data_IF_243245081242
#
_entry.id   IF_243245081242
#
_cell.length_a   1.000
_cell.length_b   1.000
_cell.length_c   1.000
_cell.angle_alpha   90.00
_cell.angle_beta   90.00
_cell.angle_gamma   90.00
#
_symmetry.space_group_name_H-M   'P 1'
#
loop_
_entity.id
_entity.type
_entity.pdbx_description
1 polymer ?
#
# COMPACT_ATOMS: atom_id res chain seq x y z
N UNK A 1 39.78 -48.63 72.22
CA UNK A 1 39.69 -50.25 71.83
C UNK A 1 39.14 -51.28 72.74
N UNK A 2 39.25 -50.85 74.64
CA UNK A 2 39.43 -51.86 75.55
C UNK A 2 37.84 -51.75 76.06
N UNK A 3 36.99 -50.66 75.60
CA UNK A 3 35.59 -50.28 76.05
C UNK A 3 34.57 -51.11 75.35
N UNK A 4 35.21 -51.86 73.75
CA UNK A 4 34.15 -52.80 73.16
C UNK A 4 33.93 -54.22 73.50
N UNK A 5 34.77 -54.65 74.16
CA UNK A 5 35.17 -55.39 74.77
C UNK A 5 34.12 -56.37 75.85
N UNK A 6 33.70 -55.40 76.58
CA UNK A 6 32.80 -55.55 77.74
C UNK A 6 31.74 -55.33 77.46
N UNK A 7 31.23 -55.13 76.52
CA UNK A 7 29.81 -55.29 75.60
C UNK A 7 29.09 -56.11 75.10
N UNK A 8 30.18 -56.87 74.43
CA UNK A 8 29.86 -57.88 73.52
C UNK A 8 29.99 -59.60 74.18
N UNK A 9 30.65 -59.86 75.43
CA UNK A 9 31.34 -60.94 76.13
C UNK A 9 29.52 -61.16 77.12
N UNK A 10 29.02 -60.09 77.12
CA UNK A 10 27.55 -60.27 78.11
C UNK A 10 26.22 -60.17 77.37
N UNK A 11 26.13 -60.11 76.07
CA UNK A 11 25.11 -60.16 75.46
C UNK A 11 24.84 -61.60 74.97
N UNK A 12 26.19 -62.33 75.24
CA UNK A 12 26.29 -63.93 74.04
C UNK A 12 26.02 -64.95 75.64
N UNK A 13 25.41 -64.40 76.49
CA UNK A 13 25.02 -65.87 77.80
C UNK A 13 23.71 -65.74 78.14
N UNK A 14 22.74 -64.85 77.30
CA UNK A 14 21.52 -64.92 77.38
C UNK A 14 20.78 -65.90 76.97
N UNK A 15 21.40 -66.58 76.29
CA UNK A 15 20.65 -67.50 75.02
C UNK A 15 19.99 -69.14 75.32
N UNK A 16 20.94 -69.45 76.61
CA UNK A 16 20.45 -70.39 77.27
C UNK A 16 19.80 -71.20 78.77
N UNK A 17 18.50 -70.69 79.04
CA UNK A 17 17.60 -71.34 79.59
C UNK A 17 16.37 -70.27 79.96
N UNK A 18 15.74 -70.97 80.26
CA UNK A 18 13.79 -70.36 80.94
C UNK A 18 13.71 -69.71 81.92
N UNK A 19 14.59 -68.79 82.40
CA UNK A 19 14.99 -68.29 83.53
C UNK A 19 14.68 -66.83 82.79
N UNK A 20 13.86 -65.94 83.15
CA UNK A 20 13.48 -64.50 82.68
C UNK A 20 14.48 -63.30 83.35
N UNK A 21 15.43 -63.50 82.32
CA UNK A 21 16.61 -62.58 83.13
C UNK A 21 16.01 -61.10 82.33
N UNK A 22 15.41 -60.56 83.66
CA UNK A 22 14.93 -58.77 83.68
C UNK A 22 16.85 -58.39 83.75
N UNK A 23 17.56 -58.34 82.62
CA UNK A 23 18.72 -57.49 83.11
C UNK A 23 18.16 -56.08 82.63
N UNK A 24 18.14 -55.46 83.73
CA UNK A 24 18.02 -54.54 84.48
C UNK A 24 19.63 -53.85 83.79
N UNK A 25 20.50 -53.57 82.83
CA UNK A 25 21.68 -53.33 82.96
C UNK A 25 21.56 -51.35 82.80
N UNK A 26 21.41 -51.12 84.11
CA UNK A 26 21.27 -49.52 84.65
C UNK A 26 22.88 -49.08 84.08
N UNK A 27 23.29 -49.04 82.62
CA UNK A 27 24.63 -48.31 82.28
C UNK A 27 24.88 -47.37 82.44
N UNK A 28 25.09 -46.76 84.05
CA UNK A 28 25.87 -45.19 84.46
C UNK A 28 26.94 -45.80 83.63
N UNK A 29 27.24 -45.60 82.65
CA UNK A 29 28.39 -45.32 82.28
C UNK A 29 28.82 -44.16 82.68
N UNK A 30 29.59 -43.93 83.51
CA UNK A 30 29.89 -42.62 84.29
C UNK A 30 31.34 -42.48 83.53
N UNK A 31 30.62 -41.90 82.32
CA UNK A 31 32.25 -41.09 81.87
C UNK A 31 31.95 -39.49 82.10
N UNK A 32 32.61 -39.32 83.06
CA UNK A 32 33.31 -37.85 83.66
C UNK A 32 33.22 -37.32 84.09
N UNK A 33 33.24 -37.97 85.89
CA UNK A 33 33.44 -37.43 86.78
C UNK A 33 35.21 -36.51 87.14
N UNK A 34 34.99 -35.34 86.37
CA UNK A 34 35.87 -34.44 86.46
C UNK A 34 37.01 -34.81 87.85
N UNK A 35 37.20 -35.21 88.57
CA UNK A 35 38.34 -35.52 89.77
C UNK A 35 38.19 -36.92 90.37
N UNK A 36 37.92 -37.79 89.27
CA UNK A 36 38.45 -39.45 89.45
C UNK A 36 38.58 -40.38 88.28
N UNK A 37 39.31 -40.38 88.06
CA UNK A 37 40.11 -41.17 87.04
C UNK A 37 39.59 -42.63 87.01
N UNK A 38 38.36 -42.71 86.90
CA UNK A 38 38.62 -44.81 86.87
C UNK A 38 38.21 -44.88 85.10
N UNK A 39 38.93 -45.49 85.03
CA UNK A 39 39.27 -46.16 83.49
C UNK A 39 37.67 -46.53 83.07
N UNK A 40 37.26 -47.73 84.01
CA UNK A 40 35.71 -47.81 83.61
C UNK A 40 35.21 -48.67 84.72
N UNK A 41 34.14 -48.10 85.68
CA UNK A 41 33.11 -48.36 86.46
C UNK A 41 32.17 -49.33 85.84
N UNK A 42 31.50 -50.51 86.07
CA UNK A 42 30.42 -50.88 85.51
C UNK A 42 30.32 -51.42 86.90
N UNK A 43 28.80 -51.08 86.99
CA UNK A 43 27.88 -51.79 88.07
C UNK A 43 26.65 -52.60 87.55
N UNK A 44 26.92 -53.54 87.43
CA UNK A 44 25.68 -54.30 86.98
C UNK A 44 24.89 -55.11 88.39
N UNK A 45 23.84 -54.44 88.20
CA UNK A 45 22.82 -54.93 89.14
C UNK A 45 21.93 -56.16 88.90
N UNK A 46 22.01 -57.22 88.95
CA UNK A 46 20.91 -58.34 87.94
C UNK A 46 20.02 -58.47 89.60
N UNK A 47 18.76 -58.41 88.97
CA UNK A 47 17.81 -59.34 90.05
C UNK A 47 17.49 -60.42 89.56
N UNK A 48 17.23 -61.78 90.57
CA UNK A 48 17.13 -62.71 89.94
C UNK A 48 15.69 -63.96 90.50
N UNK A 49 14.48 -63.21 89.74
CA UNK A 49 13.07 -64.32 90.71
C UNK A 49 12.88 -65.76 89.77
N UNK A 50 13.02 -66.25 90.85
CA UNK A 50 12.68 -67.94 90.68
C UNK A 50 11.02 -68.26 91.00
N UNK A 51 10.27 -67.78 89.21
CA UNK A 51 8.81 -67.84 89.92
C UNK A 51 7.97 -67.87 88.24
N UNK A 52 7.68 -69.27 87.98
CA UNK A 52 7.14 -69.47 87.12
C UNK A 52 5.83 -69.07 86.82
N UNK A 53 5.22 -68.11 87.40
CA UNK A 53 3.97 -67.62 87.37
C UNK A 53 3.58 -66.46 88.04
N UNK A 54 2.85 -65.56 88.05
CA UNK A 54 2.80 -64.04 87.78
C UNK A 54 2.64 -63.62 89.16
N UNK A 55 2.38 -64.32 90.08
CA UNK A 55 2.45 -63.79 91.49
C UNK A 55 3.09 -64.19 93.00
N UNK A 56 4.08 -64.65 92.60
CA UNK A 56 5.14 -64.65 93.82
C UNK A 56 6.51 -64.00 94.06
N UNK A 57 7.16 -63.07 94.12
CA UNK A 57 7.83 -61.98 94.48
C UNK A 57 8.37 -62.11 95.83
N UNK A 58 8.43 -63.28 96.70
CA UNK A 58 8.60 -63.69 97.86
C UNK A 58 9.82 -64.00 97.79
N UNK A 59 10.49 -64.52 96.69
CA UNK A 59 11.92 -65.40 96.49
C UNK A 59 12.71 -64.50 95.60
N UNK A 60 12.66 -62.98 95.19
CA UNK A 60 13.88 -62.34 94.75
C UNK A 60 15.16 -61.98 95.54
N UNK A 61 16.44 -62.82 94.69
CA UNK A 61 17.58 -62.14 94.63
C UNK A 61 18.27 -61.41 94.09
N UNK A 62 18.99 -60.83 94.39
CA UNK A 62 20.06 -59.47 93.62
C UNK A 62 21.29 -59.42 94.06
N UNK A 63 21.92 -59.15 93.02
CA UNK A 63 23.38 -59.24 93.23
C UNK A 63 23.69 -58.42 91.95
N UNK A 64 25.12 -57.35 93.17
CA UNK A 64 25.64 -56.76 92.13
C UNK A 64 27.28 -56.86 92.12
N UNK A 65 27.24 -56.95 90.75
CA UNK A 65 28.36 -56.44 90.49
C UNK A 65 29.09 -55.78 89.96
N UNK A 66 30.42 -54.81 90.58
CA UNK A 66 30.97 -54.06 90.64
C UNK A 66 32.91 -54.07 89.98
N UNK A 67 32.73 -53.93 88.71
CA UNK A 67 33.71 -53.72 87.41
C UNK A 67 34.65 -52.92 87.80
N UNK A 68 36.00 -52.80 88.35
CA UNK A 68 36.21 -51.27 88.55
C UNK A 68 37.92 -51.11 87.30
N UNK A 69 37.96 -50.15 86.61
CA UNK A 69 39.70 -50.38 86.11
C UNK A 69 40.03 -48.82 86.76
N UNK A 70 41.18 -49.57 87.57
CA UNK A 70 42.02 -48.24 87.82
C UNK A 70 42.68 -47.65 86.94
N UNK A 71 42.86 -46.54 87.00
CA UNK A 71 44.51 -45.70 86.84
C UNK A 71 45.88 -46.38 87.19
N UNK A 72 46.61 -45.56 86.42
CA UNK A 72 48.04 -46.62 87.01
C UNK A 72 48.25 -45.79 88.01
N UNK A 73 49.48 -46.13 89.21
CA UNK A 73 49.51 -45.94 90.18
C UNK A 73 51.43 -45.27 90.60
N UNK A 74 51.50 -44.85 89.15
CA UNK A 74 52.80 -44.49 88.74
C UNK A 74 53.20 -42.67 89.56
N UNK A 75 54.04 -42.31 89.50
CA UNK A 75 54.29 -40.93 90.12
C UNK A 75 54.20 -40.18 89.03
N UNK A 76 52.88 -38.95 89.41
CA UNK A 76 53.05 -37.77 88.60
C UNK A 76 53.94 -36.93 87.76
N UNK A 77 55.20 -36.94 88.44
CA UNK A 77 56.70 -36.00 88.26
C UNK A 77 56.88 -36.44 87.04
N UNK A 78 56.64 -37.42 86.36
CA UNK A 78 56.90 -38.10 85.35
C UNK A 78 56.92 -37.45 83.90
N UNK A 79 55.56 -35.99 83.98
CA UNK A 79 55.39 -35.78 82.84
C UNK A 79 55.72 -34.27 82.67
N UNK A 80 55.93 -33.72 81.64
CA UNK A 80 56.24 -32.39 81.09
C UNK A 80 55.44 -31.17 80.65
N UNK A 81 54.26 -31.69 80.94
CA UNK A 81 53.06 -30.90 80.63
C UNK A 81 51.94 -30.37 81.72
N UNK A 82 51.81 -29.03 82.33
CA UNK A 82 51.21 -28.58 82.95
C UNK A 82 49.87 -28.96 83.11
N UNK A 83 48.94 -30.13 82.02
CA UNK A 83 47.86 -29.74 82.08
C UNK A 83 47.75 -31.30 82.59
N UNK A 84 48.91 -32.23 82.44
CA UNK A 84 49.00 -33.91 82.93
C UNK A 84 49.69 -34.09 84.17
N UNK A 85 50.46 -33.02 84.26
CA UNK A 85 50.67 -33.08 85.87
C UNK A 85 49.44 -32.64 86.77
N UNK A 86 48.60 -31.86 86.59
CA UNK A 86 47.02 -31.90 87.33
C UNK A 86 46.18 -32.95 87.21
N UNK A 87 46.18 -33.67 86.17
CA UNK A 87 45.87 -35.01 85.93
C UNK A 87 46.43 -36.29 86.81
N UNK A 88 47.51 -36.03 86.75
CA UNK A 88 48.55 -37.21 87.48
C UNK A 88 48.90 -37.05 89.06
N UNK A 89 48.18 -35.93 89.38
CA UNK A 89 47.80 -35.21 91.11
C UNK A 89 46.62 -36.07 91.37
N UNK A 90 45.44 -35.63 90.89
CA UNK A 90 44.48 -36.10 91.18
C UNK A 90 43.85 -37.42 90.90
N UNK A 91 44.64 -38.65 90.01
CA UNK A 91 44.80 -39.94 90.23
C UNK A 91 45.59 -40.21 91.28
N UNK A 92 46.91 -39.81 91.76
CA UNK A 92 47.36 -40.05 92.62
C UNK A 92 46.86 -39.91 93.94
N UNK A 93 45.83 -38.73 94.11
CA UNK A 93 45.05 -38.71 95.21
C UNK A 93 43.74 -39.53 95.29
N UNK A 94 43.59 -40.10 94.10
CA UNK A 94 42.28 -40.83 94.22
C UNK A 94 42.61 -42.26 95.04
N UNK A 95 43.58 -42.94 94.42
CA UNK A 95 44.35 -44.06 94.82
C UNK A 95 45.31 -44.05 95.71
N UNK A 96 45.59 -43.01 96.31
CA UNK A 96 45.96 -42.33 97.90
C UNK A 96 45.19 -42.97 99.01
N UNK A 97 44.20 -42.51 98.64
CA UNK A 97 42.83 -42.45 99.83
C UNK A 97 42.34 -44.05 99.50
N UNK A 98 42.63 -44.58 98.75
CA UNK A 98 42.17 -46.24 98.33
C UNK A 98 42.99 -46.64 98.98
N UNK A 99 44.54 -46.96 98.84
CA UNK A 99 45.56 -47.57 99.72
C UNK A 99 45.19 -47.24 101.68
N UNK A 100 44.93 -45.92 101.88
CA UNK A 100 44.81 -45.38 103.09
C UNK A 100 43.52 -45.91 103.54
N UNK A 101 42.50 -46.37 102.98
CA UNK A 101 41.19 -47.08 103.40
C UNK A 101 41.07 -48.27 103.80
N UNK A 102 41.76 -49.31 102.38
CA UNK A 102 42.57 -50.29 102.95
C UNK A 102 43.21 -51.07 103.88
N UNK A 103 44.28 -50.39 103.91
CA UNK A 103 44.92 -50.08 105.28
C UNK A 103 44.40 -50.02 106.22
N UNK A 104 43.75 -48.80 106.34
CA UNK A 104 42.66 -48.50 107.54
C UNK A 104 41.88 -50.23 108.49
N UNK A 105 41.02 -50.35 107.12
CA UNK A 105 40.29 -51.56 107.04
C UNK A 105 41.37 -52.83 107.77
N UNK A 106 42.41 -53.22 106.52
CA UNK A 106 43.07 -54.43 107.19
C UNK A 106 44.00 -54.28 108.58
N UNK A 107 43.89 -52.74 109.17
CA UNK A 107 44.61 -52.07 110.95
C UNK A 107 43.21 -52.43 111.75
N UNK A 108 42.17 -52.72 110.87
CA UNK A 108 41.11 -52.76 112.23
C UNK A 108 40.89 -51.27 112.70
N UNK A 109 41.38 -50.22 112.51
CA UNK A 109 41.28 -48.50 112.43
C UNK A 109 39.79 -48.34 112.44
N UNK A 110 39.02 -47.08 113.42
CA UNK A 110 37.84 -47.04 113.97
C UNK A 110 36.97 -46.20 112.80
N UNK A 111 38.77 -45.25 112.32
CA UNK A 111 38.01 -43.78 111.46
C UNK A 111 38.24 -44.42 109.88
N UNK A 112 37.53 -44.41 109.37
CA UNK A 112 37.31 -44.64 107.90
C UNK A 112 37.28 -43.69 107.19
N UNK A 113 38.04 -42.95 106.35
CA UNK A 113 38.06 -41.82 104.96
C UNK A 113 37.50 -41.84 104.21
N UNK A 114 36.53 -42.75 103.71
CA UNK A 114 35.65 -43.05 102.33
C UNK A 114 35.39 -42.07 101.89
N UNK A 115 34.52 -40.66 102.51
CA UNK A 115 34.66 -39.28 101.83
C UNK A 115 35.37 -38.34 100.71
N UNK A 116 37.03 -39.50 101.18
CA UNK A 116 38.05 -38.15 101.22
C UNK A 116 38.05 -38.64 99.48
N UNK A 117 37.98 -39.38 98.78
CA UNK A 117 37.55 -39.66 97.74
C UNK A 117 36.37 -40.05 96.59
N UNK A 118 36.10 -39.80 95.82
CA UNK A 118 34.75 -40.30 94.91
C UNK A 118 34.75 -42.03 94.88
N UNK A 119 36.15 -42.53 94.45
CA UNK A 119 36.67 -43.86 94.41
C UNK A 119 35.68 -44.53 95.52
N UNK A 120 36.37 -44.11 96.71
CA UNK A 120 36.35 -44.82 98.06
C UNK A 120 34.67 -44.76 98.49
N UNK A 121 33.72 -43.25 97.83
CA UNK A 121 33.01 -43.72 98.74
C UNK A 121 31.69 -44.64 97.37
N UNK A 122 32.61 -44.96 96.24
CA UNK A 122 31.99 -46.06 95.15
C UNK A 122 31.94 -47.06 95.53
N UNK A 123 33.26 -47.52 96.24
CA UNK A 123 33.50 -49.01 96.56
C UNK A 123 33.23 -49.75 98.02
N UNK A 124 32.67 -48.35 99.06
CA UNK A 124 32.28 -48.37 100.27
C UNK A 124 31.59 -49.49 100.43
N UNK A 125 30.41 -49.75 99.77
CA UNK A 125 29.82 -51.05 99.66
C UNK A 125 30.91 -52.25 99.41
N UNK A 126 31.45 -52.36 98.57
CA UNK A 126 32.44 -53.73 98.45
C UNK A 126 33.85 -53.82 99.48
N UNK A 127 34.26 -52.70 100.04
CA UNK A 127 35.26 -52.98 101.05
C UNK A 127 34.73 -52.93 102.42
N UNK A 128 33.45 -52.47 102.69
CA UNK A 128 32.98 -52.48 103.94
C UNK A 128 31.86 -53.25 104.33
N UNK A 129 31.08 -53.74 103.34
CA UNK A 129 29.88 -54.22 102.89
C UNK A 129 29.98 -55.59 103.28
N UNK A 130 28.81 -55.84 103.05
CA UNK A 130 28.75 -57.76 102.77
C UNK A 130 28.60 -57.97 101.09
N UNK A 131 29.94 -57.56 100.87
CA UNK A 131 30.43 -58.07 98.85
C UNK A 131 31.32 -59.02 99.32
N UNK A 132 31.73 -59.58 98.00
CA UNK A 132 33.07 -60.41 97.96
C UNK A 132 33.30 -59.20 97.06
N UNK A 133 34.68 -59.27 97.27
CA UNK A 133 35.83 -58.58 96.83
C UNK A 133 37.41 -59.15 96.34
N UNK A 134 37.15 -58.92 94.88
CA UNK A 134 38.42 -59.83 94.01
C UNK A 134 39.87 -58.15 93.40
N UNK A 135 40.45 -58.68 94.26
CA UNK A 135 41.69 -57.34 93.70
C UNK A 135 42.47 -58.17 92.58
N UNK A 136 42.78 -57.49 91.63
CA UNK A 136 44.10 -57.91 90.60
C UNK A 136 45.19 -56.85 90.47
N UNK A 137 46.42 -57.14 90.91
CA UNK A 137 47.18 -56.29 91.28
C UNK A 137 48.46 -56.62 90.26
N UNK A 138 48.46 -55.62 88.90
CA UNK A 138 49.32 -55.43 87.76
C UNK A 138 50.13 -54.80 88.36
N UNK A 139 51.40 -55.69 87.99
CA UNK A 139 52.84 -55.18 88.25
C UNK A 139 53.86 -54.78 87.24
N UNK A 140 54.43 -53.88 87.19
CA UNK A 140 55.72 -53.51 85.66
C UNK A 140 56.61 -54.25 86.20
N UNK A 141 57.13 -55.30 84.86
CA UNK A 141 58.28 -55.76 84.79
C UNK A 141 59.95 -55.24 84.20
N UNK A 142 59.68 -54.14 84.54
CA UNK A 142 60.77 -52.97 83.86
C UNK A 142 62.35 -52.82 84.78
N UNK A 143 63.08 -52.86 84.15
CA UNK A 143 64.45 -53.17 85.33
C UNK A 143 64.86 -51.44 85.45
N UNK A 144 65.16 -51.08 86.43
CA UNK A 144 65.15 -49.68 87.32
C UNK A 144 64.86 -49.38 88.55
N UNK A 145 65.83 -48.72 89.13
CA UNK A 145 65.10 -48.56 90.50
C UNK A 145 63.88 -47.82 90.65
N UNK A 146 63.74 -47.56 89.69
CA UNK A 146 62.32 -46.36 89.96
C UNK A 146 60.86 -47.26 89.65
N UNK A 147 60.74 -48.16 88.95
CA UNK A 147 60.07 -49.47 88.38
C UNK A 147 60.19 -50.23 89.31
N UNK A 148 61.30 -50.73 90.13
CA UNK A 148 61.32 -51.52 91.28
C UNK A 148 60.74 -50.92 92.41
N UNK A 149 60.67 -49.85 93.50
CA UNK A 149 59.56 -49.21 94.16
C UNK A 149 58.20 -49.00 93.40
N UNK A 150 57.69 -48.69 92.72
CA UNK A 150 56.30 -48.76 92.28
C UNK A 150 56.27 -50.19 92.21
N UNK A 151 56.74 -51.08 91.26
CA UNK A 151 56.31 -52.72 91.94
C UNK A 151 56.63 -52.96 93.44
N UNK A 152 56.76 -52.67 94.43
CA UNK A 152 56.94 -53.01 95.39
C UNK A 152 55.68 -52.97 96.13
N UNK A 153 55.06 -51.01 96.06
CA UNK A 153 54.25 -50.33 96.76
C UNK A 153 52.92 -51.00 96.07
N UNK A 154 52.95 -51.55 94.44
CA UNK A 154 51.53 -52.71 94.45
C UNK A 154 51.19 -53.63 94.91
N UNK A 155 52.60 -54.22 94.93
CA UNK A 155 52.36 -55.66 96.13
C UNK A 155 52.05 -55.47 97.54
N UNK A 156 52.80 -54.51 98.08
CA UNK A 156 52.36 -54.17 99.85
C UNK A 156 51.01 -54.03 99.42
N UNK A 157 50.45 -53.29 98.66
CA UNK A 157 48.69 -52.87 98.95
C UNK A 157 48.05 -53.82 98.32
N UNK A 158 49.03 -55.06 97.40
CA UNK A 158 48.29 -56.61 97.54
C UNK A 158 47.89 -57.00 98.88
N UNK A 159 49.37 -57.34 99.34
CA UNK A 159 49.14 -57.72 100.40
C UNK A 159 48.15 -57.27 101.84
N UNK A 160 48.01 -55.90 101.67
CA UNK A 160 46.96 -55.40 102.92
C UNK A 160 45.66 -55.70 102.16
N UNK A 161 45.17 -55.90 100.74
CA UNK A 161 43.87 -55.87 100.64
C UNK A 161 43.88 -57.24 100.89
N UNK A 162 44.56 -58.38 101.23
CA UNK A 162 44.72 -59.88 101.01
C UNK A 162 43.45 -60.03 102.53
N UNK A 163 44.23 -58.43 103.18
CA UNK A 163 43.67 -58.94 105.07
C UNK A 163 42.56 -58.37 105.29
N UNK A 164 41.93 -57.97 104.11
CA UNK A 164 40.62 -57.90 104.55
C UNK A 164 39.62 -58.76 104.85
N UNK A 165 38.57 -58.47 105.69
CA UNK A 165 37.85 -59.37 106.51
C UNK A 165 36.37 -58.37 106.16
N UNK A 166 35.63 -59.56 105.22
CA UNK A 166 34.53 -59.21 104.54
C UNK A 166 33.57 -60.67 104.77
N UNK A 167 32.21 -60.35 105.06
CA UNK A 167 31.03 -61.20 105.60
C UNK A 167 29.76 -60.88 104.71
N UNK A 168 30.39 -61.81 103.03
CA UNK A 168 29.22 -61.56 101.87
C UNK A 168 28.33 -62.64 102.66
N UNK A 169 27.00 -61.46 102.13
CA UNK A 169 25.60 -62.36 102.66
C UNK A 169 24.89 -62.33 101.39
N UNK A 170 23.67 -63.52 100.61
CA UNK A 170 22.90 -63.18 99.66
C UNK A 170 21.59 -62.05 100.10
N UNK A 171 21.01 -61.70 99.03
CA UNK A 171 20.49 -60.13 99.17
C UNK A 171 19.12 -61.03 98.63
N UNK A 172 18.60 -61.31 99.70
CA UNK A 172 16.93 -61.86 99.52
C UNK A 172 16.21 -60.48 99.77
N UNK A 173 14.95 -60.32 99.17
CA UNK A 173 14.28 -59.26 99.29
C UNK A 173 13.08 -59.63 99.50
N UNK A 174 12.20 -60.28 100.65
CA UNK A 174 10.88 -60.55 100.80
C UNK A 174 10.29 -59.80 101.59
N UNK A 175 9.30 -59.42 100.46
CA UNK A 175 8.71 -57.86 100.68
C UNK A 175 7.32 -58.49 101.46
N UNK A 176 6.37 -58.12 102.66
CA UNK A 176 5.27 -58.63 102.84
C UNK A 176 4.25 -58.19 102.08
N UNK A 177 2.96 -59.29 102.08
CA UNK A 177 2.47 -59.37 100.68
C UNK A 177 1.13 -58.34 100.35
N UNK A 178 0.99 -56.97 101.13
CA UNK A 178 -0.33 -56.10 100.99
C UNK A 178 0.00 -54.94 100.75
N UNK A 179 1.19 -54.48 100.23
CA UNK A 179 1.33 -53.36 99.67
C UNK A 179 1.57 -53.30 97.77
N UNK A 180 2.23 -53.80 97.89
CA UNK A 180 3.07 -54.37 96.64
C UNK A 180 1.85 -54.16 94.87
N UNK A 181 0.53 -55.32 95.20
CA UNK A 181 -0.35 -55.34 94.58
C UNK A 181 -1.15 -53.23 94.36
N UNK A 182 -1.11 -52.62 95.53
CA UNK A 182 -1.46 -51.80 95.05
C UNK A 182 -1.12 -50.58 94.59
N UNK A 183 0.68 -50.54 94.98
CA UNK A 183 1.65 -49.92 93.80
C UNK A 183 1.42 -50.18 92.44
N UNK A 184 0.92 -51.56 91.89
CA UNK A 184 1.10 -51.99 90.84
C UNK A 184 0.06 -51.45 89.97
N UNK A 185 -1.22 -51.68 90.55
CA UNK A 185 -2.95 -50.90 89.88
C UNK A 185 -2.32 -49.86 89.50
N UNK A 186 -1.66 -48.80 90.52
CA UNK A 186 -1.75 -47.14 90.42
C UNK A 186 -0.34 -46.82 89.24
N UNK A 187 0.81 -47.55 88.97
CA UNK A 187 1.59 -47.70 88.41
C UNK A 187 0.91 -48.09 86.60
N UNK A 188 0.03 -49.28 87.07
CA UNK A 188 -0.32 -49.63 85.36
C UNK A 188 -1.34 -48.05 84.95
N UNK A 189 -2.36 -47.90 85.96
CA UNK A 189 -3.08 -46.65 85.44
C UNK A 189 -2.26 -45.36 85.22
N UNK A 190 -1.04 -45.18 86.06
CA UNK A 190 -0.30 -44.13 85.68
C UNK A 190 0.27 -44.02 83.87
N UNK A 191 0.69 -45.69 83.54
CA UNK A 191 1.40 -45.99 82.50
C UNK A 191 0.45 -45.28 81.36
N UNK A 192 -0.98 -46.08 81.37
CA UNK A 192 -2.52 -45.62 80.76
C UNK A 192 -2.68 -44.33 80.48
N UNK A 193 -2.74 -43.50 81.44
CA UNK A 193 -3.00 -42.30 81.34
C UNK A 193 -1.78 -41.08 81.05
N UNK A 194 -0.49 -41.84 81.11
CA UNK A 194 0.62 -41.05 79.92
C UNK A 194 0.79 -41.55 78.87
N UNK A 195 0.24 -42.36 78.18
CA UNK A 195 -0.12 -42.63 77.06
C UNK A 195 -1.46 -41.83 76.45
N UNK A 196 -2.67 -41.80 77.30
CA UNK A 196 -3.50 -40.85 76.68
C UNK A 196 -2.87 -39.44 76.71
N UNK A 197 -2.36 -38.69 77.40
CA UNK A 197 -1.50 -37.20 77.74
C UNK A 197 -0.69 -37.36 76.71
N UNK A 198 -0.03 -37.97 76.17
CA UNK A 198 1.20 -38.37 75.02
C UNK A 198 0.43 -38.19 73.95
N UNK A 199 -0.23 -38.75 73.34
CA UNK A 199 -1.96 -38.80 72.11
C UNK A 199 -2.13 -37.57 72.21
N UNK A 200 -2.45 -37.02 73.30
CA UNK A 200 -3.66 -35.44 73.31
C UNK A 200 -2.35 -34.64 72.87
N UNK A 201 -0.78 -34.60 73.52
CA UNK A 201 0.10 -33.65 73.27
C UNK A 201 0.72 -33.98 71.83
N UNK A 202 0.53 -34.71 71.59
CA UNK A 202 1.03 -34.78 69.66
C UNK A 202 -0.56 -34.51 68.70
N UNK A 203 -1.60 -34.37 68.87
CA UNK A 203 -2.42 -33.91 68.23
C UNK A 203 -2.31 -32.06 68.65
N UNK A 204 -2.19 -31.60 69.41
CA UNK A 204 -2.14 -30.31 69.73
C UNK A 204 -0.77 -29.65 69.04
N UNK A 205 0.53 -30.26 69.31
CA UNK A 205 1.49 -29.81 68.13
C UNK A 205 1.29 -29.89 66.91
N UNK A 206 0.37 -30.71 66.16
CA UNK A 206 -0.41 -30.64 65.24
C UNK A 206 -1.15 -29.69 64.75
N UNK A 207 -1.87 -29.28 64.84
CA UNK A 207 -2.85 -28.18 65.48
C UNK A 207 -1.96 -26.92 65.42
N UNK A 208 -1.12 -26.69 66.45
CA UNK A 208 -0.03 -25.99 66.35
C UNK A 208 0.72 -25.30 65.18
N UNK A 209 1.15 -26.21 64.65
CA UNK A 209 1.86 -26.60 63.18
C UNK A 209 0.60 -25.88 62.12
N UNK A 210 -0.24 -26.57 62.30
CA UNK A 210 -1.44 -25.89 60.96
C UNK A 210 -1.61 -24.08 61.11
N UNK A 211 -1.63 -23.57 62.83
CA UNK A 211 -2.24 -22.69 62.69
C UNK A 211 -1.81 -21.74 62.45
N UNK A 212 0.30 -22.06 62.61
CA UNK A 212 1.56 -21.34 62.33
C UNK A 212 1.94 -21.15 60.40
N UNK A 213 1.62 -22.39 60.01
CA UNK A 213 1.55 -22.13 58.86
C UNK A 213 0.44 -21.18 58.15
N UNK A 214 -0.72 -21.43 58.94
CA UNK A 214 -1.89 -20.24 58.35
C UNK A 214 -1.46 -18.89 58.37
N UNK A 215 -0.84 -18.56 59.48
CA UNK A 215 0.02 -17.66 59.88
C UNK A 215 0.99 -17.01 58.94
N UNK A 216 2.15 -17.64 58.96
CA UNK A 216 2.71 -17.37 57.88
C UNK A 216 2.21 -16.97 56.45
N UNK A 217 1.35 -18.25 55.61
CA UNK A 217 0.38 -17.59 54.84
C UNK A 217 -0.10 -16.30 54.95
N UNK A 218 -0.90 -16.01 55.43
CA UNK A 218 -1.52 -14.57 55.64
C UNK A 218 -0.66 -13.53 55.76
N UNK A 219 0.50 -13.88 56.03
CA UNK A 219 1.62 -12.73 56.47
C UNK A 219 2.57 -12.50 55.02
N UNK A 220 2.78 -13.58 54.48
CA UNK A 220 2.75 -13.71 52.84
C UNK A 220 2.26 -12.93 52.10
N UNK A 221 0.72 -13.12 52.63
CA UNK A 221 -0.50 -12.39 51.86
C UNK A 221 -0.46 -10.96 52.01
N UNK A 222 0.20 -10.30 53.30
CA UNK A 222 0.17 -8.93 53.62
C UNK A 222 1.08 -8.21 52.68
N UNK A 223 0.71 -7.82 51.33
CA UNK A 223 1.54 -6.47 50.47
C UNK A 223 1.87 -5.16 51.47
N UNK A 224 3.43 -5.69 51.78
CA UNK A 224 3.69 -4.24 52.30
C UNK A 224 3.19 -2.64 51.82
N UNK A 225 3.43 -1.91 52.56
CA UNK A 225 2.31 -0.63 52.00
C UNK A 225 3.42 -0.04 51.00
N UNK A 226 4.96 -0.34 51.06
CA UNK A 226 5.91 0.46 50.41
C UNK A 226 5.63 -0.76 48.78
N UNK A 227 5.24 -1.81 48.57
CA UNK A 227 4.92 -2.15 47.31
C UNK A 227 3.74 -1.67 46.69
N UNK A 228 2.71 -1.44 47.37
CA UNK A 228 1.30 -0.43 46.58
C UNK A 228 1.95 0.83 46.59
N UNK A 229 2.56 1.66 47.24
CA UNK A 229 3.36 2.61 46.91
C UNK A 229 3.95 2.73 45.65
N UNK A 230 4.85 1.63 45.77
CA UNK A 230 6.08 1.58 44.09
C UNK A 230 4.99 1.21 42.98
N UNK A 231 3.53 0.37 43.35
CA UNK A 231 2.70 0.12 42.14
C UNK A 231 2.12 1.56 41.97
N UNK A 232 1.54 2.01 42.61
CA UNK A 232 1.00 3.56 42.73
C UNK A 232 1.95 4.60 41.73
N UNK A 233 3.13 4.93 41.59
CA UNK A 233 3.51 5.57 41.23
C UNK A 233 3.83 4.92 40.17
N UNK A 234 3.96 3.63 40.01
CA UNK A 234 4.28 3.25 38.24
C UNK A 234 3.05 3.39 37.34
N UNK A 235 1.60 3.36 38.22
CA UNK A 235 0.60 3.66 37.27
C UNK A 235 0.24 5.48 36.92
N UNK A 236 1.16 6.15 38.18
CA UNK A 236 1.01 7.90 37.83
C UNK A 236 1.63 8.10 36.96
N UNK A 237 2.74 7.41 36.33
CA UNK A 237 3.81 7.98 35.47
C UNK A 237 2.84 7.01 34.13
N UNK A 238 2.93 6.05 34.48
CA UNK A 238 2.23 5.40 33.03
C UNK A 238 0.71 6.27 32.89
N UNK A 239 -0.36 6.59 33.74
CA UNK A 239 -1.24 7.49 33.02
C UNK A 239 -0.91 9.22 32.94
N UNK A 240 0.57 9.59 33.30
CA UNK A 240 0.76 10.84 32.87
C UNK A 240 1.47 10.66 31.29
N UNK A 241 2.14 9.58 30.83
CA UNK A 241 2.26 9.18 29.50
C UNK A 241 1.47 8.95 28.56
N UNK A 242 0.08 8.31 29.17
CA UNK A 242 -1.27 8.08 28.34
C UNK A 242 -1.71 9.44 27.92
N UNK A 243 -1.79 10.18 29.35
CA UNK A 243 -2.32 11.54 28.84
C UNK A 243 -1.55 12.35 27.71
N UNK A 244 -0.29 12.33 27.71
CA UNK A 244 0.21 13.23 27.11
C UNK A 244 0.20 12.96 25.46
N UNK A 245 -0.07 11.63 25.13
CA UNK A 245 -0.26 10.55 24.09
C UNK A 245 -1.34 11.40 23.57
N UNK A 246 -2.61 11.16 24.56
CA UNK A 246 -3.81 11.38 24.50
C UNK A 246 -3.61 12.94 23.69
N UNK A 247 -3.12 13.88 24.35
CA UNK A 247 -2.88 15.25 23.85
C UNK A 247 -2.61 15.79 22.76
N UNK A 248 -1.97 15.54 22.36
CA UNK A 248 -0.92 14.78 20.99
C UNK A 248 -1.84 14.48 19.63
N UNK A 249 -2.23 12.83 20.02
CA UNK A 249 -3.45 13.09 19.02
C UNK A 249 -4.77 13.99 19.02
N UNK A 250 -4.82 14.43 20.09
CA UNK A 250 -6.12 15.45 20.03
C UNK A 250 -5.68 16.97 18.44
N UNK A 251 -4.20 17.00 19.09
CA UNK A 251 -3.83 18.43 18.23
C UNK A 251 -3.80 17.74 16.60
N UNK A 252 -3.43 16.21 16.36
CA UNK A 252 -3.38 16.18 15.20
C UNK A 252 -5.18 15.73 14.83
N UNK A 253 -6.07 15.42 15.75
CA UNK A 253 -6.83 15.21 14.95
C UNK A 253 -7.93 15.98 14.52
N UNK A 254 -7.43 17.75 15.07
CA UNK A 254 -7.29 18.90 14.66
C UNK A 254 -7.03 19.54 13.70
N UNK A 255 -5.87 19.30 13.56
CA UNK A 255 -4.90 19.54 12.46
C UNK A 255 -5.72 18.65 11.15
N UNK A 256 -5.79 16.95 11.46
CA UNK A 256 -6.74 16.39 10.17
C UNK A 256 -8.06 16.99 10.14
N UNK A 257 -8.80 17.36 10.66
CA UNK A 257 -10.17 17.94 10.56
C UNK A 257 -10.19 19.31 9.77
N UNK A 258 -9.12 19.98 10.18
CA UNK A 258 -8.96 21.59 9.36
C UNK A 258 -8.65 20.88 7.81
N UNK A 259 -7.47 20.31 7.62
CA UNK A 259 -7.04 19.90 6.25
C UNK A 259 -8.59 19.09 5.33
N UNK A 260 -9.21 18.32 6.08
CA UNK A 260 -10.13 18.12 5.44
C UNK A 260 -11.17 18.88 4.91
N UNK A 261 -11.15 19.71 5.62
CA UNK A 261 -12.06 20.91 4.99
C UNK A 261 -11.62 22.30 4.39
N UNK A 262 -10.49 22.12 4.38
CA UNK A 262 -9.65 22.86 3.23
C UNK A 262 -9.77 21.99 2.06
N UNK A 263 -9.46 20.75 1.87
CA UNK A 263 -9.96 19.87 1.09
C UNK A 263 -11.33 19.66 0.50
N UNK A 264 -12.56 19.79 1.09
CA UNK A 264 -13.68 19.82 1.10
C UNK A 264 -14.25 21.05 0.01
N UNK A 265 -13.62 22.46 0.91
CA UNK A 265 -13.71 23.71 0.37
C UNK A 265 -13.23 23.77 -1.52
N UNK A 266 -12.02 23.30 -1.23
CA UNK A 266 -11.77 23.00 -2.63
C UNK A 266 -12.17 22.19 -3.78
N UNK A 267 -12.71 21.29 -3.32
CA UNK A 267 -13.66 20.41 -3.99
C UNK A 267 -14.53 21.08 -4.49
N UNK A 268 -15.43 21.45 -3.41
CA UNK A 268 -16.53 22.53 -3.91
C UNK A 268 -16.21 23.07 -4.94
N UNK A 269 -14.83 24.64 -5.02
CA UNK A 269 -14.52 25.09 -5.58
C UNK A 269 -14.28 24.93 -7.02
N UNK A 270 -13.56 23.76 -7.43
CA UNK A 270 -13.27 22.76 -8.28
C UNK A 270 -14.64 22.56 -9.31
N UNK A 271 -15.77 21.90 -8.23
CA UNK A 271 -17.29 21.70 -8.88
C UNK A 271 -17.58 23.01 -9.59
N UNK A 272 -17.53 24.11 -8.88
CA UNK A 272 -18.28 25.01 -9.65
C UNK A 272 -17.45 25.55 -11.04
N UNK A 273 -15.77 25.80 -11.04
CA UNK A 273 -15.57 25.70 -11.88
C UNK A 273 -15.62 24.99 -13.22
N UNK A 274 -16.07 23.92 -12.56
CA UNK A 274 -16.11 22.44 -13.71
C UNK A 274 -17.84 22.64 -14.24
N UNK A 275 -18.52 23.41 -13.76
CA UNK A 275 -20.29 23.81 -13.90
C UNK A 275 -19.72 24.74 -14.76
N UNK A 276 -19.08 26.41 -15.08
CA UNK A 276 -18.90 27.10 -15.62
C UNK A 276 -18.40 26.57 -16.50
N UNK A 277 -17.32 25.95 -16.97
CA UNK A 277 -16.68 25.61 -18.22
C UNK A 277 -17.35 24.67 -18.98
N UNK A 278 -18.47 23.55 -18.23
CA UNK A 278 -19.87 22.71 -19.24
C UNK A 278 -20.79 23.90 -19.57
N UNK A 279 -21.53 24.81 -18.87
CA UNK A 279 -22.21 26.12 -19.12
C UNK A 279 -21.19 26.89 -20.70
N UNK A 280 -20.12 27.10 -21.07
CA UNK A 280 -19.25 28.01 -21.69
C UNK A 280 -19.38 26.65 -23.00
N UNK A 281 -18.60 25.37 -22.53
CA UNK A 281 -18.77 24.77 -23.86
C UNK A 281 -20.26 24.21 -24.46
N UNK A 282 -21.43 24.38 -23.13
CA UNK A 282 -22.81 24.54 -24.34
C UNK A 282 -23.34 25.49 -24.98
N UNK A 283 -22.67 26.53 -24.61
CA UNK A 283 -22.59 27.79 -25.41
C UNK A 283 -21.64 27.80 -26.33
N UNK A 284 -20.30 27.39 -26.56
CA UNK A 284 -20.12 27.37 -27.91
C UNK A 284 -20.57 26.12 -28.91
N UNK A 285 -20.88 25.43 -28.55
CA UNK A 285 -21.57 24.37 -29.36
C UNK A 285 -22.98 24.88 -29.99
N UNK A 286 -23.37 25.61 -29.11
CA UNK A 286 -24.63 26.37 -29.90
C UNK A 286 -24.13 27.26 -30.73
N UNK A 287 -23.28 28.39 -30.59
CA UNK A 287 -23.07 29.19 -31.48
C UNK A 287 -22.08 28.72 -32.61
N UNK A 288 -21.40 27.17 -32.99
CA UNK A 288 -20.72 26.42 -33.90
C UNK A 288 -21.92 26.06 -34.75
N UNK A 289 -22.87 25.90 -34.10
CA UNK A 289 -24.27 25.13 -34.82
C UNK A 289 -24.78 26.46 -35.65
N UNK A 290 -25.16 27.48 -34.99
CA UNK A 290 -25.35 28.47 -35.63
C UNK A 290 -24.78 29.11 -36.78
N UNK A 291 -23.14 29.11 -36.54
CA UNK A 291 -22.33 29.27 -37.61
C UNK A 291 -22.33 28.09 -39.07
N UNK A 292 -22.90 27.42 -38.64
CA UNK A 292 -22.65 25.84 -39.72
C UNK A 292 -23.76 26.64 -40.51
N UNK A 293 -24.69 26.52 -39.69
CA UNK A 293 -26.04 26.91 -40.70
C UNK A 293 -26.29 28.16 -41.30
N UNK A 294 -25.52 29.11 -40.74
CA UNK A 294 -24.90 30.15 -41.38
C UNK A 294 -24.54 30.19 -43.05
N UNK A 295 -23.57 29.63 -42.91
CA UNK A 295 -22.34 28.78 -44.06
C UNK A 295 -23.29 28.09 -44.82
N UNK A 296 -23.84 27.28 -44.50
CA UNK A 296 -24.56 26.24 -45.78
C UNK A 296 -25.97 27.41 -46.08
N UNK A 297 -26.74 28.54 -45.71
CA UNK A 297 -27.83 29.56 -46.20
C UNK A 297 -26.74 30.16 -47.05
N UNK A 298 -25.26 31.15 -46.75
CA UNK A 298 -24.83 31.62 -47.56
C UNK A 298 -23.89 30.67 -49.10
N UNK A 299 -23.99 29.44 -48.85
CA UNK A 299 -23.23 28.29 -49.71
C UNK A 299 -24.52 28.04 -50.83
N UNK A 300 -25.70 28.27 -50.39
CA UNK A 300 -27.15 28.33 -51.30
C UNK A 300 -27.04 29.13 -51.86
N UNK A 301 -27.09 30.40 -51.38
CA UNK A 301 -26.91 32.15 -51.99
C UNK A 301 -26.14 32.18 -53.25
N UNK A 302 -24.99 31.57 -52.92
CA UNK A 302 -24.13 31.90 -53.98
C UNK A 302 -24.04 30.54 -54.96
N UNK A 303 -24.71 29.42 -54.62
CA UNK A 303 -25.20 28.26 -55.96
C UNK A 303 -26.00 29.28 -56.97
N UNK A 304 -27.69 29.70 -56.08
CA UNK A 304 -28.46 31.17 -56.69
C UNK A 304 -27.72 32.15 -57.29
N UNK A 305 -26.62 32.60 -56.67
CA UNK A 305 -25.99 33.72 -57.65
C UNK A 305 -25.17 33.29 -58.59
N UNK A 306 -24.15 32.00 -58.88
CA UNK A 306 -24.08 31.36 -60.24
C UNK A 306 -24.83 31.21 -61.04
N UNK A 307 -25.91 30.57 -60.51
CA UNK A 307 -27.11 29.71 -61.67
C UNK A 307 -27.59 31.05 -62.59
N UNK A 308 -27.70 32.14 -61.73
CA UNK A 308 -28.26 33.93 -62.34
C UNK A 308 -27.02 34.18 -63.34
N UNK A 309 -25.89 33.54 -62.69
CA UNK A 309 -24.51 34.22 -63.58
C UNK A 309 -24.54 33.81 -65.04
N UNK A 310 -24.97 32.40 -65.09
CA UNK A 310 -24.81 31.26 -66.03
C UNK A 310 -25.85 31.98 -66.95
N UNK A 311 -27.10 31.92 -66.02
CA UNK A 311 -28.33 32.84 -67.24
C UNK A 311 -28.05 34.11 -68.06
N UNK A 312 -27.59 34.23 -67.20
CA UNK A 312 -27.08 36.30 -67.27
C UNK A 312 -26.01 36.18 -68.98
N UNK A 313 -24.75 35.39 -68.54
CA UNK A 313 -24.22 35.43 -69.66
C UNK A 313 -24.58 34.14 -71.04
N UNK A 314 -25.49 33.05 -70.86
CA UNK A 314 -26.16 32.67 -71.89
C UNK A 314 -27.24 34.06 -72.98
N UNK A 315 -28.17 34.78 -71.62
CA UNK A 315 -28.50 35.56 -72.83
C UNK A 315 -27.99 36.69 -73.29
N UNK A 316 -26.49 37.13 -72.96
CA UNK A 316 -25.88 38.42 -72.91
C UNK A 316 -25.06 37.66 -74.06
N UNK A 317 -25.07 36.13 -74.65
CA UNK A 317 -24.13 35.66 -75.87
C UNK A 317 -25.68 35.54 -76.76
N UNK A 318 -26.87 35.44 -76.68
CA UNK A 318 -27.68 35.26 -77.51
C UNK A 318 -27.51 36.59 -78.18
N UNK A 319 -27.89 37.78 -77.29
CA UNK A 319 -27.91 38.99 -77.69
C UNK A 319 -27.08 39.38 -78.83
N UNK A 320 -25.92 39.07 -78.21
CA UNK A 320 -24.41 39.26 -79.47
C UNK A 320 -24.53 38.78 -80.40
N UNK A 321 -25.54 37.57 -80.41
CA UNK A 321 -25.59 36.41 -81.78
C UNK A 321 -26.63 37.66 -82.30
N UNK A 322 -27.58 37.67 -81.78
CA UNK A 322 -28.72 38.94 -82.56
C UNK A 322 -28.40 40.04 -83.17
N UNK A 323 -27.28 41.07 -82.15
CA UNK A 323 -26.66 42.07 -82.72
C UNK A 323 -25.96 41.61 -83.74
N UNK A 324 -25.08 40.18 -84.14
CA UNK A 324 -24.24 40.42 -85.44
C UNK A 324 -25.25 40.18 -86.43
N UNK A 325 -26.34 39.09 -86.23
CA UNK A 325 -27.03 39.38 -87.47
C UNK A 325 -27.95 40.68 -87.96
N UNK A 326 -28.09 41.58 -86.51
CA UNK A 326 -28.55 42.48 -87.13
C UNK A 326 -27.66 43.38 -87.64
N UNK A 327 -26.22 43.16 -87.69
CA UNK A 327 -25.32 44.24 -88.45
C UNK A 327 -24.94 43.40 -90.02
N UNK A 328 -25.38 42.32 -89.55
CA UNK A 328 -25.01 41.94 -90.79
C UNK A 328 -25.88 41.91 -92.41
N UNK A 329 -27.85 42.15 -91.72
CA UNK A 329 -28.57 42.38 -92.29
C UNK A 329 -28.56 43.45 -92.57
N UNK A 330 -28.14 44.89 -91.76
CA UNK A 330 -27.83 46.41 -92.03
C UNK A 330 -26.65 46.67 -93.20
N UNK A 331 -25.57 45.76 -93.21
CA UNK A 331 -24.66 45.76 -94.19
C UNK A 331 -25.13 45.21 -95.62
N UNK A 332 -25.96 44.44 -95.63
CA UNK A 332 -26.85 43.44 -96.95
C UNK A 332 -28.04 44.72 -97.03
N UNK A 333 -28.58 45.25 -96.17
CA UNK A 333 -29.28 46.23 -96.96
C UNK A 333 -28.69 47.72 -97.46
N UNK A 334 -27.46 48.27 -97.01
CA UNK A 334 -26.54 49.63 -97.23
C UNK A 334 -25.90 48.99 -98.87
N UNK A 335 -25.72 47.92 -98.66
CA UNK A 335 -25.41 47.40 -100.47
C UNK A 335 -26.70 47.19 -101.44
N UNK A 336 -27.46 47.17 -101.09
CA UNK A 336 -28.39 47.32 -101.79
C UNK A 336 -28.78 48.65 -102.26
N UNK A 337 -28.58 49.75 -100.92
CA UNK A 337 -28.99 51.37 -101.08
C UNK A 337 -28.40 51.90 -102.27
N UNK A 338 -26.54 51.15 -101.60
CA UNK A 338 -25.75 51.39 -102.97
C UNK A 338 -25.83 51.13 -104.52
N UNK A 339 -26.33 49.94 -104.56
CA UNK A 339 -26.49 49.17 -105.62
C UNK A 339 -27.78 49.95 -106.33
N UNK A 340 -28.78 50.79 -105.77
CA UNK A 340 -29.83 51.46 -106.26
C UNK A 340 -29.59 52.36 -106.30
N UNK A 341 -28.77 53.42 -105.88
CA UNK A 341 -28.12 54.62 -106.24
C UNK A 341 -27.42 53.92 -107.23
N UNK A 342 -26.57 53.63 -107.53
CA UNK A 342 -25.92 53.38 -108.52
C UNK A 342 -26.81 53.03 -109.93
N UNK A 343 -28.24 52.20 -109.98
CA UNK A 343 -28.82 52.45 -111.03
C UNK A 343 -29.32 53.15 -111.06
N UNK A 344 -29.97 54.10 -110.22
CA UNK A 344 -30.59 55.89 -110.13
C UNK A 344 -29.61 56.54 -111.21
N UNK A 345 -28.41 56.71 -110.81
CA UNK A 345 -27.30 57.50 -111.48
C UNK A 345 -27.42 57.54 -112.96
N UNK A 346 -27.43 55.79 -112.98
CA UNK A 346 -27.29 55.56 -114.50
C UNK A 346 -29.01 55.78 -115.77
N UNK A 347 -30.20 55.71 -114.73
CA UNK A 347 -30.97 56.35 -115.13
C UNK A 347 -31.10 57.70 -115.48
N UNK A 348 -30.89 58.54 -114.16
CA UNK A 348 -30.36 60.06 -114.15
C UNK A 348 -29.14 60.02 -116.17
N UNK A 349 -28.46 59.84 -115.99
CA UNK A 349 -27.40 59.75 -116.83
C UNK A 349 -27.87 59.60 -118.15
N UNK A 350 -28.98 58.43 -118.25
CA UNK A 350 -29.82 58.10 -119.35
C UNK A 350 -30.87 58.94 -119.90
N UNK A 351 -31.72 59.41 -118.72
CA UNK A 351 -32.10 60.70 -119.08
C UNK A 351 -31.95 61.88 -119.37
N UNK A 352 -31.09 62.59 -119.20
CA UNK A 352 -30.15 63.74 -119.35
C UNK A 352 -29.54 63.77 -120.73
N UNK A 353 -29.29 62.43 -121.20
CA UNK A 353 -28.94 61.99 -122.53
C UNK A 353 -30.04 62.34 -123.65
N UNK A 354 -31.45 61.23 -123.24
CA UNK A 354 -31.94 61.54 -123.98
C UNK A 354 -32.92 62.96 -124.20
N UNK A 355 -32.94 64.01 -123.17
CA UNK A 355 -33.17 64.86 -123.29
C UNK A 355 -32.39 65.91 -124.05
N UNK A 356 -31.09 66.01 -124.30
CA UNK A 356 -30.60 66.32 -124.83
C UNK A 356 -30.56 66.20 -126.66
N UNK A 357 -30.84 64.44 -126.56
CA UNK A 357 -31.37 64.18 -128.37
C UNK A 357 -33.04 64.97 -128.52
N UNK A 358 -33.74 65.22 -127.13
CA UNK A 358 -34.75 66.12 -127.76
C UNK A 358 -34.28 67.57 -128.17
N UNK A 359 -33.53 68.23 -127.57
CA UNK A 359 -33.09 69.56 -127.36
C UNK A 359 -32.82 69.75 -129.05
N UNK A 360 -31.64 68.73 -129.43
CA UNK A 360 -31.02 68.71 -130.32
C UNK A 360 -32.16 68.35 -131.82
N UNK A 361 -33.06 67.80 -131.48
CA UNK A 361 -33.89 67.21 -132.56
C UNK A 361 -34.71 68.57 -132.61
N UNK A 362 -34.80 69.36 -131.25
CA UNK A 362 -36.09 70.36 -131.48
C UNK A 362 -35.52 71.36 -132.48
N UNK A 363 -34.09 72.03 -132.12
CA UNK A 363 -32.85 72.82 -132.89
C UNK A 363 -33.20 72.22 -134.14
N UNK A 364 -32.78 71.28 -134.73
CA UNK A 364 -33.08 70.80 -135.98
C UNK A 364 -34.64 71.09 -136.93
N UNK A 365 -35.38 70.59 -135.88
CA UNK A 365 -36.56 71.06 -136.28
C UNK A 365 -37.21 72.43 -136.15
N UNK A 366 -36.72 73.29 -135.79
CA UNK A 366 -36.87 75.07 -136.00
C UNK A 366 -36.05 75.41 -137.15
N UNK A 367 -34.69 74.47 -137.18
CA UNK A 367 -33.89 75.22 -138.51
C UNK A 367 -34.24 74.79 -139.88
N UNK A 368 -35.13 73.39 -139.70
CA UNK A 368 -35.72 72.87 -140.95
C UNK A 368 -37.27 73.61 -141.42
N UNK A 369 -37.61 74.21 -140.04
CA UNK A 369 -39.10 75.21 -140.17
C UNK A 369 -38.58 76.55 -140.49
N UNK A 370 -37.23 77.03 -140.01
CA UNK A 370 -36.78 78.33 -140.80
C UNK A 370 -36.54 78.33 -142.06
N UNK A 371 -35.87 77.47 -142.79
CA UNK A 371 -35.40 76.53 -143.58
C UNK A 371 -37.02 76.61 -145.30
N UNK A 372 -38.01 76.00 -144.89
CA UNK A 372 -39.20 76.48 -145.21
C UNK A 372 -39.71 77.28 -145.08
N UNK A 373 -39.66 78.65 -144.31
CA UNK A 373 -40.30 79.59 -144.14
C UNK A 373 -39.41 80.98 -144.79
N UNK A 374 -38.11 80.29 -145.45
CA UNK A 374 -37.30 80.95 -146.59
C UNK A 374 -37.84 80.59 -148.18
N UNK A 375 -37.70 79.19 -148.16
CA UNK A 375 -37.98 78.38 -149.61
C UNK A 375 -39.76 78.99 -149.22
N UNK A 376 -40.82 79.08 -148.76
CA UNK A 376 -41.75 79.87 -148.70
C UNK A 376 -41.77 81.44 -149.25
N UNK A 377 -40.95 82.33 -148.63
CA UNK A 377 -40.35 83.59 -149.12
C UNK A 377 -39.74 83.27 -150.24
N UNK A 378 -38.87 82.37 -151.03
CA UNK A 378 -38.52 82.67 -151.94
C UNK A 378 -39.77 82.34 -153.45
N UNK A 379 -40.43 81.14 -153.05
CA UNK A 379 -41.62 81.37 -153.92
C UNK A 379 -42.70 81.98 -153.82
N UNK A 380 -42.53 82.90 -153.15
CA UNK A 380 -43.82 84.36 -153.18
C UNK A 380 -43.37 85.37 -154.23
N UNK A 381 -41.90 85.29 -153.73
CA UNK A 381 -41.24 86.04 -154.47
C UNK A 381 -41.16 86.18 -155.96
N UNK A 382 -40.90 84.88 -156.76
CA UNK A 382 -40.93 83.91 -157.63
C UNK A 382 -42.21 84.11 -158.24
N UNK A 383 -43.67 84.09 -157.19
CA UNK A 383 -44.93 84.23 -157.73
C UNK A 383 -44.85 85.84 -158.30
N UNK A 384 -44.45 86.97 -157.11
CA UNK A 384 -44.45 88.27 -157.63
C UNK A 384 -44.45 88.47 -158.95
N UNK A 385 -42.58 88.06 -159.04
CA UNK A 385 -41.96 88.21 -160.00
C UNK A 385 -42.68 87.40 -161.37
N UNK A 386 -43.20 86.47 -161.65
CA UNK A 386 -44.24 85.95 -162.56
C UNK A 386 -45.58 86.82 -162.72
N UNK A 387 -46.24 87.33 -161.84
CA UNK A 387 -46.85 88.57 -161.73
C UNK A 387 -46.84 89.68 -162.39
N UNK A 388 -45.67 90.63 -162.17
CA UNK A 388 -44.78 91.31 -162.92
C UNK A 388 -44.49 90.82 -164.60
N UNK A 389 -43.94 89.68 -164.85
CA UNK A 389 -43.69 89.23 -166.06
C UNK A 389 -44.67 89.10 -166.58
N UNK A 390 -46.19 88.92 -166.43
CA UNK A 390 -47.56 88.74 -166.77
C UNK A 390 -48.17 89.91 -166.78
N UNK A 391 -47.99 91.08 -166.03
CA UNK A 391 -48.18 92.55 -166.53
C UNK A 391 -47.45 93.00 -167.70
N UNK A 392 -46.03 92.92 -167.63
CA UNK A 392 -44.80 93.14 -168.86
C UNK A 392 -45.56 92.16 -170.24
N UNK A 393 -45.99 90.77 -170.10
CA UNK A 393 -46.57 90.13 -171.49
C UNK A 393 -47.81 91.32 -171.71
N UNK A 394 -48.77 91.61 -170.44
CA UNK A 394 -50.12 92.58 -170.93
C UNK A 394 -49.40 93.61 -171.89
N UNK A 395 -48.66 94.79 -171.31
CA UNK A 395 -48.20 95.41 -171.76
C UNK A 395 -47.99 95.67 -173.11
N UNK A 396 -47.25 94.41 -173.36
CA UNK A 396 -46.34 94.00 -174.82
C UNK A 396 -48.01 94.48 -175.67
N UNK A 397 -49.12 93.03 -175.23
CA UNK A 397 -50.10 92.90 -175.65
C UNK A 397 -51.31 94.42 -176.10
N UNK A 398 -51.31 95.83 -175.16
CA UNK A 398 -51.96 96.35 -175.79
C UNK A 398 -50.90 97.62 -176.81
N UNK A 399 -49.48 97.31 -176.40
CA UNK A 399 -48.90 98.27 -177.72
C UNK A 399 -48.88 97.45 -179.11
N UNK A 400 -49.12 96.28 -179.16
CA UNK A 400 -49.88 95.83 -180.56
C UNK A 400 -50.90 96.18 -180.97
N UNK A 401 -51.91 96.23 -180.25
CA UNK A 401 -52.85 96.42 -180.39
C UNK A 401 -53.29 98.44 -180.57
N UNK A 402 -51.91 99.18 -180.33
CA UNK A 402 -51.78 100.73 -180.55
C UNK A 402 -51.37 100.39 -181.74
N UNK A 403 -50.27 99.35 -182.12
CA UNK A 403 -49.75 99.52 -183.98
C UNK A 403 -50.73 98.95 -184.89
N UNK A 404 -51.53 98.79 -184.57
CA UNK A 404 -52.44 97.89 -185.61
C UNK A 404 -53.38 99.15 -185.88
N UNK A 405 -53.71 100.26 -184.78
CA UNK A 405 -54.94 101.10 -184.98
C UNK A 405 -54.16 102.62 -185.47
N UNK A 406 -52.69 102.67 -185.72
CA UNK A 406 -52.34 103.74 -186.30
C UNK A 406 -51.82 103.48 -187.55
N UNK A 407 -52.03 102.04 -188.36
CA UNK A 407 -52.06 102.13 -189.94
C UNK A 407 -52.94 101.95 -191.02
N UNK A 408 -54.27 102.65 -190.15
CA UNK A 408 -55.45 102.82 -191.32
C UNK A 408 -56.51 104.02 -191.51
N UNK A 409 -55.45 105.14 -191.21
CA UNK A 409 -56.06 106.24 -191.21
C UNK A 409 -54.96 107.53 -192.48
N UNK A 410 -54.17 107.07 -193.55
CA UNK A 410 -53.78 107.50 -194.34
C UNK A 410 -53.49 107.40 -195.67
N UNK A 411 -54.73 107.47 -196.44
CA UNK A 411 -55.20 107.09 -198.53
C UNK A 411 -53.39 107.46 -199.01
N UNK A 412 -53.02 107.00 -199.84
CA UNK A 412 -53.42 106.75 -201.36
C UNK A 412 -52.58 105.53 -201.91
N UNK A 413 -53.55 105.13 -202.93
CA UNK A 413 -53.04 104.75 -204.61
C UNK A 413 -53.19 103.00 -204.24
N UNK A 414 -54.21 102.69 -205.25
CA UNK A 414 -53.86 101.14 -206.23
C UNK A 414 -55.06 100.01 -205.53
N UNK A 415 -55.81 99.43 -206.36
CA UNK A 415 -56.25 98.39 -206.52
C UNK A 415 -55.21 97.28 -207.65
N UNK A 416 -55.54 96.29 -208.06
CA UNK A 416 -56.21 94.73 -207.64
C UNK A 416 -56.02 93.86 -207.82
N UNK A 417 -57.07 92.82 -207.91
CA UNK A 417 -56.86 91.28 -208.48
C UNK A 417 -56.81 89.95 -207.59
N UNK A 418 -57.07 89.21 -208.35
CA UNK A 418 -57.55 87.88 -207.68
C UNK A 418 -57.22 86.64 -207.82
N UNK A 419 -57.19 85.32 -207.32
CA UNK A 419 -57.01 83.99 -207.75
C UNK A 419 -55.53 83.04 -206.85
N UNK A 420 -56.29 81.94 -206.57
CA UNK A 420 -55.16 80.97 -205.94
C UNK A 420 -54.42 80.02 -207.49
N UNK A 421 -54.01 78.48 -206.81
CA UNK A 421 -54.52 78.00 -206.09
C UNK A 421 -53.33 76.54 -205.72
N UNK A 422 -53.05 76.02 -204.56
CA UNK A 422 -52.24 74.48 -204.62
C UNK A 422 -50.86 74.68 -203.90
N UNK A 423 -50.01 73.80 -203.43
CA UNK A 423 -50.90 72.19 -202.86
C UNK A 423 -49.09 71.74 -202.43
N UNK A 424 -49.59 70.65 -201.71
CA UNK A 424 -48.58 69.03 -201.55
C UNK A 424 -46.99 68.87 -200.56
N UNK A 425 -47.80 68.43 -199.34
CA UNK A 425 -46.56 67.35 -199.41
C UNK A 425 -45.73 67.43 -198.03
N UNK A 426 -45.12 66.74 -197.36
CA UNK A 426 -45.63 64.92 -196.66
C UNK A 426 -44.05 64.94 -195.70
N UNK A 427 -44.24 63.72 -195.08
CA UNK A 427 -43.47 62.58 -194.24
C UNK A 427 -42.95 62.85 -193.04
N UNK A 428 -42.36 61.77 -192.14
CA UNK A 428 -42.34 60.55 -191.51
C UNK A 428 -42.37 60.53 -190.44
N UNK A 429 -43.16 59.13 -189.50
CA UNK A 429 -42.68 58.32 -188.96
C UNK A 429 -42.26 58.70 -187.25
N UNK A 430 -42.38 57.60 -186.27
CA UNK A 430 -42.86 56.27 -185.92
C UNK A 430 -42.45 55.92 -184.63
N UNK A 431 -43.35 54.41 -184.07
CA UNK A 431 -43.33 54.02 -182.47
C UNK A 431 -42.60 53.33 -182.63
N UNK A 432 -43.00 52.52 -181.03
CA UNK A 432 -42.69 50.89 -180.48
C UNK A 432 -42.26 50.48 -179.00
N UNK A 433 -43.13 49.72 -178.97
CA UNK A 433 -43.47 49.51 -177.22
C UNK A 433 -42.53 47.71 -176.61
N UNK A 434 -42.81 47.63 -175.38
CA UNK A 434 -42.28 46.40 -174.56
C UNK A 434 -41.73 45.96 -173.15
N UNK A 435 -42.76 46.34 -172.03
CA UNK A 435 -42.38 44.57 -171.15
C UNK A 435 -41.51 44.10 -170.36
N UNK A 436 -41.27 44.07 -169.60
CA UNK A 436 -40.97 42.50 -168.65
C UNK A 436 -40.73 42.98 -167.23
N UNK A 437 -40.96 41.70 -166.15
CA UNK A 437 -41.54 41.41 -165.18
C UNK A 437 -40.08 41.54 -163.34
N UNK A 438 -40.41 41.63 -162.79
CA UNK A 438 -39.91 40.79 -160.95
C UNK A 438 -40.19 42.08 -160.51
N UNK A 439 -40.79 41.62 -159.12
CA UNK A 439 -40.45 40.43 -157.72
C UNK A 439 -39.58 40.79 -157.48
N UNK A 440 -38.92 40.94 -156.02
CA UNK A 440 -37.57 40.72 -155.02
C UNK A 440 -37.99 41.65 -153.59
N UNK A 441 -38.40 40.41 -152.44
CA UNK A 441 -37.85 40.76 -151.06
C UNK A 441 -36.37 40.14 -151.00
N UNK A 442 -36.17 39.83 -149.59
CA UNK A 442 -35.84 40.88 -148.25
C UNK A 442 -34.71 40.63 -148.13
N UNK A 443 -34.39 41.52 -147.08
CA UNK A 443 -33.59 41.01 -146.29
C UNK A 443 -33.52 42.27 -144.82
#
# INVERSE_FOLDING_TARGET
MRARLCRHSLESASSQSPRQFVTGIASEACTRWKDTFLLAAARLVEVQGEGDSRESLSDLSSGVLTLVDLAGSEAATLNRERQRVSEGIAINKSLHWLKAVVHALAAHKPVLHFRNSAITRLLQPSLAGQAVVAVLVTVPLQPGDAAGRDALDALMFGEEAGKLRLAPSKNNHVAPSGQVGKLQALLVQLADDKAALASDAESLREQVQSYQALVDDLRGGLVTAASLQAAGERRAAELATALRRSAVLESQLGEAQAAREAVEAALHAVESEAGAVAARNAQLEGAVADAIDGRRALEARLGDVREALAEARAQAADREAALAGEREAQAALRAQVEALEARSAKVEAAAEATQWHADELARRNAAAQRALETVREESEGLKREKESLASVARAKGELLILKSKLYRSRSLVTRPWSAGPAGGGGCTVGPDPRVEHGVGTPE
#
